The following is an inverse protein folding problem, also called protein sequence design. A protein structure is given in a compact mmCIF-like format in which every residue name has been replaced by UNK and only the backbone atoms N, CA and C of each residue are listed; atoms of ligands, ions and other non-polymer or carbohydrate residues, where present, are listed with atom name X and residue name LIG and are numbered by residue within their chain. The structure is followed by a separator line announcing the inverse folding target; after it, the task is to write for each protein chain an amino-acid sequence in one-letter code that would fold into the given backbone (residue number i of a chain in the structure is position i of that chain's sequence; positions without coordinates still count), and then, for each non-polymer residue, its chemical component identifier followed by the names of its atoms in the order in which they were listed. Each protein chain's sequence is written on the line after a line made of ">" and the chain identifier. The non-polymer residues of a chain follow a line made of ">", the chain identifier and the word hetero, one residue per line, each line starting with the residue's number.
data_IF_994133583949
#
_entry.id   IF_994133583949
#
_cell.length_a   1.000
_cell.length_b   1.000
_cell.length_c   1.000
_cell.angle_alpha   90.00
_cell.angle_beta   90.00
_cell.angle_gamma   90.00
#
_symmetry.space_group_name_H-M   'P 1'
#
loop_
_entity.id
_entity.type
_entity.pdbx_description
1 polymer ?
#
# COMPACT_ATOMS: atom_id res chain seq x y z
N UNK A 1 12.81 -23.38 9.46
CA UNK A 1 13.19 -21.87 9.41
C UNK A 1 13.35 -21.56 8.22
N UNK A 2 12.20 -21.09 7.11
CA UNK A 2 12.48 -20.66 6.31
C UNK A 2 13.70 -19.38 6.21
N UNK A 3 14.53 -19.39 4.62
CA UNK A 3 15.59 -17.88 5.02
C UNK A 3 14.20 -16.62 4.78
N UNK A 4 15.16 -15.78 5.88
CA UNK A 4 14.00 -14.22 5.60
C UNK A 4 15.39 -14.05 4.27
N UNK A 5 14.05 -13.62 3.12
CA UNK A 5 15.00 -13.09 2.12
C UNK A 5 14.27 -11.82 2.17
N UNK A 6 15.70 -11.00 2.51
CA UNK A 6 15.50 -9.52 2.53
C UNK A 6 15.63 -8.90 0.68
N UNK A 7 14.58 -8.55 0.79
CA UNK A 7 13.73 -7.76 -0.46
C UNK A 7 14.84 -6.48 -0.65
N UNK A 8 14.67 -5.93 -1.46
CA UNK A 8 15.15 -4.63 -1.96
C UNK A 8 14.23 -3.84 -3.10
N UNK A 9 14.22 -2.63 -2.93
CA UNK A 9 13.39 -1.89 -3.85
C UNK A 9 13.83 -1.43 -5.55
N UNK A 10 15.10 -2.04 -5.68
CA UNK A 10 15.38 -2.30 -6.99
C UNK A 10 15.39 -1.12 -7.79
N UNK A 11 14.72 -1.01 -9.11
CA UNK A 11 13.95 0.04 -10.07
C UNK A 11 12.80 0.43 -9.66
N UNK A 12 12.11 0.12 -8.46
CA UNK A 12 10.67 0.41 -7.71
C UNK A 12 10.73 1.50 -7.35
N UNK A 13 10.31 2.34 -8.10
CA UNK A 13 9.10 3.54 -7.67
C UNK A 13 8.05 4.14 -6.66
N UNK A 14 7.00 3.10 -6.95
CA UNK A 14 5.99 3.14 -6.93
C UNK A 14 5.60 4.27 -5.28
N UNK A 15 6.02 4.17 -4.67
CA UNK A 15 5.47 4.54 -3.37
C UNK A 15 5.94 6.06 -3.17
N UNK A 16 7.14 6.33 -3.88
CA UNK A 16 7.29 7.94 -4.20
C UNK A 16 6.61 8.46 -5.63
N UNK A 17 5.99 7.68 -6.03
CA UNK A 17 5.26 8.20 -7.82
C UNK A 17 4.21 8.91 -7.57
N UNK A 18 3.60 9.41 -6.30
CA UNK A 18 2.14 9.86 -6.26
C UNK A 18 1.24 9.33 -5.93
N UNK A 19 1.63 8.12 -5.52
CA UNK A 19 -0.05 7.28 -5.02
C UNK A 19 -0.40 7.12 -3.70
N UNK A 20 0.96 7.51 -2.63
CA UNK A 20 0.25 7.50 -1.35
C UNK A 20 0.53 8.82 -0.99
N UNK A 21 -0.29 9.75 -0.45
CA UNK A 21 -0.43 10.75 1.02
C UNK A 21 1.00 11.25 1.28
N UNK A 22 2.15 11.87 1.02
CA UNK A 22 2.84 12.16 2.10
C UNK A 22 4.09 13.13 2.05
N UNK A 23 4.44 13.56 3.03
CA UNK A 23 5.55 14.73 2.91
C UNK A 23 7.23 14.44 2.32
N UNK A 24 8.17 14.62 1.91
CA UNK A 24 9.35 14.21 1.67
C UNK A 24 9.86 16.17 0.82
N UNK A 25 10.84 16.57 2.47
CA UNK A 25 11.27 17.68 2.76
C UNK A 25 10.29 18.84 2.40
N UNK A 26 9.22 19.02 2.38
CA UNK A 26 8.34 20.17 2.33
C UNK A 26 7.36 20.08 1.26
N UNK A 27 7.95 18.84 0.00
CA UNK A 27 7.07 18.42 -0.80
C UNK A 27 5.98 17.14 -0.76
N UNK A 28 5.09 18.06 -1.32
CA UNK A 28 3.64 16.84 -0.85
C UNK A 28 3.61 16.33 -2.08
N UNK A 29 3.65 14.91 -1.86
CA UNK A 29 3.57 13.76 -2.47
C UNK A 29 2.22 13.14 -2.52
N UNK A 30 1.32 13.06 -3.77
CA UNK A 30 0.08 12.93 -3.48
C UNK A 30 -0.49 12.70 -4.96
N UNK A 31 -2.19 11.95 -5.56
CA UNK A 31 -2.01 11.74 -6.96
C UNK A 31 -1.63 13.16 -8.09
N UNK A 32 -1.38 12.33 -9.26
CA UNK A 32 -0.95 13.38 -10.04
C UNK A 32 0.59 14.19 -9.47
N UNK A 33 1.00 14.13 -8.87
CA UNK A 33 2.18 14.97 -7.81
C UNK A 33 3.54 13.81 -7.50
N UNK A 34 4.02 13.54 -8.08
CA UNK A 34 5.41 12.35 -7.84
C UNK A 34 6.64 13.34 -7.03
N UNK A 35 6.80 12.38 -6.26
CA UNK A 35 8.47 13.26 -5.71
C UNK A 35 8.89 13.72 -6.48
N UNK A 36 9.46 14.64 -6.26
CA UNK A 36 10.63 15.70 -7.44
C UNK A 36 11.77 14.73 -7.23
N UNK A 37 12.02 13.85 -6.24
CA UNK A 37 13.48 13.27 -5.73
C UNK A 37 13.75 12.21 -6.91
N UNK A 38 12.05 11.46 -6.86
CA UNK A 38 11.89 10.55 -8.18
C UNK A 38 12.48 10.00 -9.53
N UNK A 39 13.38 10.51 -9.49
CA UNK A 39 13.84 10.67 -11.31
C UNK A 39 14.75 9.28 -11.98
N UNK A 40 14.42 9.12 -13.51
CA UNK A 40 14.57 7.90 -14.01
C UNK A 40 14.26 6.70 -13.24
N UNK A 41 13.24 6.48 -12.64
CA UNK A 41 13.24 5.09 -11.77
C UNK A 41 14.19 4.84 -10.60
N UNK A 42 14.78 6.35 -10.05
CA UNK A 42 15.90 6.30 -8.71
C UNK A 42 15.23 7.19 -7.63
N UNK A 43 16.17 7.48 -6.66
CA UNK A 43 15.90 8.49 -5.91
C UNK A 43 17.08 9.26 -5.56
N UNK A 44 17.22 10.20 -6.58
CA UNK A 44 18.23 11.50 -6.83
C UNK A 44 18.63 11.47 -5.27
N UNK A 45 18.39 11.21 -4.10
CA UNK A 45 18.66 11.90 -2.96
C UNK A 45 18.52 10.27 -2.16
N UNK A 46 18.89 9.28 -2.47
CA UNK A 46 18.97 8.09 -1.30
C UNK A 46 19.39 7.79 -0.57
N UNK A 47 20.97 8.27 -0.54
CA UNK A 47 21.96 8.71 0.40
C UNK A 47 21.45 9.62 1.63
N UNK A 48 20.87 10.65 1.09
CA UNK A 48 20.12 11.27 2.26
C UNK A 48 18.59 11.56 2.30
N UNK A 49 18.09 10.90 2.10
CA UNK A 49 16.67 10.09 2.15
C UNK A 49 16.48 10.91 3.81
N UNK A 50 14.77 11.94 3.66
CA UNK A 50 14.61 12.17 5.52
C UNK A 50 14.53 10.72 6.10
N UNK A 51 14.87 11.08 7.37
CA UNK A 51 14.30 9.58 8.20
C UNK A 51 12.83 9.43 8.34
N UNK A 52 12.12 10.32 8.13
CA UNK A 52 10.51 10.12 7.86
C UNK A 52 10.30 11.15 6.59
N UNK A 53 9.12 10.65 5.70
CA UNK A 53 8.64 8.62 5.50
C UNK A 53 9.78 8.18 4.76
N UNK A 54 10.70 8.61 4.42
CA UNK A 54 11.53 8.04 3.43
C UNK A 54 12.27 6.89 3.80
N UNK A 55 12.89 6.36 4.93
CA UNK A 55 13.32 5.60 5.58
C UNK A 55 12.34 4.98 6.58
N UNK A 56 11.26 5.27 7.25
CA UNK A 56 10.77 4.96 8.12
C UNK A 56 9.27 4.09 7.48
N UNK A 57 8.59 4.07 5.87
CA UNK A 57 8.07 3.88 5.00
C UNK A 57 8.70 2.48 4.67
N UNK A 58 7.83 1.12 5.44
CA UNK A 58 8.20 0.16 4.48
C UNK A 58 6.86 -0.58 3.99
N UNK A 59 6.99 -0.62 2.21
CA UNK A 59 5.57 -1.06 1.50
C UNK A 59 5.72 -2.55 2.07
N UNK A 60 4.20 -3.37 2.12
CA UNK A 60 4.07 -4.67 2.54
C UNK A 60 3.97 -5.47 1.49
N UNK A 61 5.32 -5.17 0.39
CA UNK A 61 5.85 -6.31 -0.29
C UNK A 61 7.62 -6.27 0.40
N UNK A 62 7.97 -5.12 0.65
CA UNK A 62 9.68 -5.24 1.23
C UNK A 62 9.48 -5.66 2.52
N UNK A 63 8.60 -5.98 3.14
CA UNK A 63 8.65 -6.33 4.67
C UNK A 63 8.98 -7.74 4.62
N UNK A 64 10.07 -7.96 5.40
CA UNK A 64 10.49 -9.53 4.75
C UNK A 64 9.79 -10.37 5.92
N UNK A 65 9.24 -10.24 6.35
CA UNK A 65 8.02 -11.50 6.72
C UNK A 65 6.20 -11.09 5.23
N UNK A 66 6.72 -10.29 4.60
CA UNK A 66 5.87 -10.52 3.68
C UNK A 66 5.14 -11.57 3.03
N UNK A 67 3.46 -11.51 2.93
CA UNK A 67 3.14 -12.66 2.37
C UNK A 67 3.23 -12.79 0.95
N UNK A 68 3.17 -11.49 0.18
CA UNK A 68 3.47 -11.13 -1.11
C UNK A 68 4.26 -11.85 -1.70
N UNK A 69 3.95 -12.77 -3.04
CA UNK A 69 4.71 -13.42 -3.77
C UNK A 69 5.58 -12.34 -4.45
N UNK A 70 6.98 -12.65 -5.07
CA UNK A 70 8.18 -11.77 -5.89
C UNK A 70 7.08 -10.92 -6.70
N UNK A 71 6.62 -11.42 -7.63
CA UNK A 71 5.68 -10.79 -8.66
C UNK A 71 5.18 -9.71 -8.22
N UNK A 72 4.54 -9.84 -6.69
CA UNK A 72 3.69 -8.86 -6.67
C UNK A 72 4.68 -7.29 -6.32
N UNK A 73 5.59 -6.97 -6.83
CA UNK A 73 6.17 -6.27 -6.39
C UNK A 73 5.94 -4.76 -6.69
N UNK A 74 5.52 -3.57 -6.25
CA UNK A 74 4.68 -2.42 -6.37
C UNK A 74 4.10 -1.90 -8.09
N UNK A 75 5.22 -1.66 -8.85
CA UNK A 75 5.43 -1.21 -9.68
C UNK A 75 5.07 -2.40 -11.14
N UNK A 76 5.23 -3.73 -10.19
CA UNK A 76 4.81 -5.16 -11.64
C UNK A 76 3.73 -5.31 -11.18
N UNK A 77 2.90 -5.42 -9.91
CA UNK A 77 1.74 -5.68 -9.89
C UNK A 77 0.35 -4.58 -9.56
N UNK A 78 0.73 -3.56 -9.96
CA UNK A 78 0.19 -1.91 -10.23
C UNK A 78 -0.50 -1.34 -8.77
N UNK A 79 -0.29 -2.01 -7.58
CA UNK A 79 -0.48 -1.91 -6.24
C UNK A 79 0.45 -1.82 -5.13
N UNK A 80 0.52 -0.87 -4.31
CA UNK A 80 1.05 -0.75 -3.09
C UNK A 80 0.51 -1.59 -1.62
N UNK A 81 0.70 -2.06 -0.70
CA UNK A 81 -0.06 -2.71 0.02
C UNK A 81 0.81 -1.77 1.44
N UNK A 82 -0.33 -1.25 2.28
CA UNK A 82 -0.07 -0.91 3.79
C UNK A 82 -0.27 -2.16 4.62
N UNK A 83 0.95 -2.70 5.07
CA UNK A 83 0.35 -3.57 6.13
C UNK A 83 -0.25 -3.44 7.33
N UNK A 84 -1.15 -3.73 7.58
CA UNK A 84 -1.63 -3.64 9.30
C UNK A 84 -1.80 -1.93 9.21
N UNK A 85 -2.19 -1.42 8.38
CA UNK A 85 -2.26 0.20 7.93
C UNK A 85 -3.15 0.65 9.19
N UNK A 86 -4.01 0.24 9.76
CA UNK A 86 -5.03 0.97 10.69
C UNK A 86 -5.90 -0.30 11.86
N UNK A 87 -6.21 -0.55 12.56
CA UNK A 87 -6.68 -1.71 13.39
C UNK A 87 -8.54 -1.53 13.63
N UNK A 88 -9.07 -2.15 13.40
CA UNK A 88 -10.90 -2.94 13.41
C UNK A 88 -11.16 -3.85 14.39
N UNK A 89 -11.33 -3.43 15.27
CA UNK A 89 -12.21 -4.35 16.52
C UNK A 89 -10.76 -4.67 16.75
N UNK A 90 -9.31 -4.30 16.99
CA UNK A 90 -8.34 -5.09 17.76
C UNK A 90 -7.88 -5.96 16.71
N UNK A 91 -7.95 -6.15 15.38
CA UNK A 91 -7.61 -6.91 14.31
C UNK A 91 -6.87 -6.17 12.74
N UNK A 92 -5.63 -6.41 12.42
CA UNK A 92 -5.13 -5.54 11.96
C UNK A 92 -5.75 -5.44 10.19
N UNK A 93 -5.99 -4.62 9.64
CA UNK A 93 -6.57 -3.85 8.18
C UNK A 93 -5.56 -3.75 7.57
N UNK A 94 -5.35 -4.81 6.20
CA UNK A 94 -4.15 -4.31 5.02
C UNK A 94 -4.95 -3.15 4.57
N UNK A 95 -3.89 -2.12 4.09
CA UNK A 95 -5.03 -1.25 2.47
C UNK A 95 -3.94 -1.37 1.88
N UNK A 96 -4.71 -0.98 0.18
CA UNK A 96 -4.01 -1.20 -0.99
C UNK A 96 -4.46 -0.28 -1.69
N UNK A 97 -3.44 0.58 -2.11
CA UNK A 97 -3.87 1.23 -3.00
C UNK A 97 -3.40 1.03 -4.04
N UNK A 98 -3.80 1.88 -5.35
CA UNK A 98 -3.10 1.60 -6.76
C UNK A 98 -1.96 2.00 -7.27
N UNK A 99 -1.62 1.28 -8.12
CA UNK A 99 -0.36 2.10 -9.03
C UNK A 99 -0.99 2.45 -10.22
N UNK A 100 -1.07 3.51 -10.72
CA UNK A 100 -2.15 3.44 -11.29
C UNK A 100 -3.81 4.04 -11.36
N UNK A 101 -4.69 3.78 -12.28
CA UNK A 101 -6.37 3.85 -12.54
C UNK A 101 -6.33 2.42 -11.29
N UNK A 102 -6.15 1.77 -11.32
CA UNK A 102 -6.43 0.61 -10.78
C UNK A 102 -5.43 -0.81 -10.03
N UNK A 103 -5.21 -1.57 -9.20
CA UNK A 103 -4.67 -2.94 -8.55
C UNK A 103 -4.47 -4.13 -10.29
N UNK A 104 -3.45 -5.09 -10.72
CA UNK A 104 -4.00 -5.38 -11.51
C UNK A 104 -5.05 -6.41 -11.24
N UNK A 105 -6.07 -7.22 -12.10
CA UNK A 105 -6.58 -8.59 -11.39
C UNK A 105 -6.21 -9.25 -11.12
N UNK A 106 -5.26 -9.71 -11.66
CA UNK A 106 -4.32 -10.63 -10.99
C UNK A 106 -3.80 -10.67 -9.48
N UNK A 107 -3.77 -9.41 -9.26
CA UNK A 107 -3.20 -9.40 -7.98
C UNK A 107 -4.10 -8.73 -7.05
N UNK A 108 -5.20 -8.56 -7.20
CA UNK A 108 -6.31 -8.17 -6.29
C UNK A 108 -7.47 -10.06 -6.01
N UNK A 109 -7.30 -10.25 -7.16
CA UNK A 109 -7.86 -11.60 -6.98
C UNK A 109 -7.11 -12.93 -6.13
N UNK A 110 -5.86 -12.62 -5.91
CA UNK A 110 -4.70 -13.53 -4.98
C UNK A 110 -4.62 -12.82 -3.80
N UNK A 111 -4.43 -11.75 -3.59
CA UNK A 111 -4.86 -10.54 -2.02
C UNK A 111 -6.02 -10.94 -1.60
N UNK A 112 -6.99 -11.20 -2.24
CA UNK A 112 -8.39 -11.72 -1.87
C UNK A 112 -8.60 -12.42 -1.45
N UNK A 113 -8.01 -14.05 -2.30
CA UNK A 113 -7.98 -15.29 -1.72
C UNK A 113 -7.12 -15.00 -0.25
N UNK A 114 -5.92 -14.52 -0.33
CA UNK A 114 -5.07 -14.92 0.47
C UNK A 114 -5.74 -14.35 2.06
N UNK A 115 -6.13 -13.29 1.85
CA UNK A 115 -7.20 -12.51 3.24
C UNK A 115 -8.23 -13.79 3.48
N UNK A 116 -8.82 -14.33 2.54
CA UNK A 116 -10.27 -15.15 2.87
C UNK A 116 -9.27 -16.50 3.32
N UNK A 117 -8.37 -17.14 3.24
CA UNK A 117 -7.51 -18.19 3.95
C UNK A 117 -7.20 -17.77 5.36
N UNK A 118 -6.42 -16.49 5.29
CA UNK A 118 -5.72 -16.06 6.54
C UNK A 118 -6.87 -15.32 7.52
N UNK A 119 -7.90 -15.35 7.13
CA UNK A 119 -8.68 -14.09 7.80
C UNK A 119 -8.76 -12.97 8.17
N UNK A 120 -7.54 -12.33 6.98
CA UNK A 120 -7.61 -11.30 7.11
C UNK A 120 -8.45 -10.03 6.87
N UNK A 121 -8.28 -8.41 7.42
CA UNK A 121 -9.15 -7.99 6.62
C UNK A 121 -8.22 -6.91 5.82
N UNK A 122 -9.37 -6.30 4.82
CA UNK A 122 -8.47 -5.66 3.56
C UNK A 122 -9.30 -4.42 3.14
N UNK A 123 -8.69 -3.43 3.19
CA UNK A 123 -9.57 -2.36 2.04
C UNK A 123 -8.52 -2.11 1.26
N UNK A 124 -9.00 -1.75 0.02
CA UNK A 124 -9.04 -1.71 -1.36
C UNK A 124 -9.22 -0.51 -2.28
N UNK A 125 -8.56 0.47 -3.16
CA UNK A 125 -9.19 1.14 -4.08
C UNK A 125 -9.14 0.52 -4.98
N UNK A 126 -9.79 0.97 -5.81
CA UNK A 126 -10.15 0.74 -7.72
C UNK A 126 -10.56 2.54 -7.66
N UNK A 127 -9.81 2.62 -8.97
CA UNK A 127 -10.64 4.26 -8.98
C UNK A 127 -10.33 5.29 -7.94
N UNK A 128 -11.12 5.87 -8.05
CA UNK A 128 -11.28 6.60 -6.62
C UNK A 128 -12.44 5.97 -5.55
N UNK A 129 -13.22 5.02 -5.92
CA UNK A 129 -13.91 3.99 -4.87
C UNK A 129 -13.16 2.96 -3.89
N UNK A 130 -13.58 3.16 -2.78
CA UNK A 130 -12.81 2.66 -1.29
C UNK A 130 -14.07 1.81 -1.42
N UNK A 131 -12.97 -0.04 -0.90
CA UNK A 131 -14.04 -1.54 -0.88
C UNK A 131 -13.38 -2.08 0.27
N UNK A 132 -14.26 -2.64 0.51
CA UNK A 132 -13.61 -3.74 1.96
C UNK A 132 -14.00 -5.11 1.98
N UNK A 133 -12.97 -5.66 2.50
CA UNK A 133 -12.94 -7.29 2.24
C UNK A 133 -12.85 -7.95 3.40
N UNK A 134 -14.08 -8.80 4.06
CA UNK A 134 -13.69 -9.27 5.24
C UNK A 134 -15.03 -10.12 5.69
N UNK A 135 -15.74 -10.23 6.81
CA UNK A 135 -16.98 -10.41 7.43
C UNK A 135 -17.48 -9.23 7.10
N UNK A 136 -18.95 -9.73 6.66
CA UNK A 136 -20.28 -8.58 6.23
C UNK A 136 -20.19 -7.61 7.74
N UNK A 137 -19.93 -8.06 8.60
CA UNK A 137 -20.15 -7.00 9.51
C UNK A 137 -18.86 -5.90 9.62
N UNK A 138 -17.97 -6.32 9.02
CA UNK A 138 -16.72 -5.43 8.38
C UNK A 138 -16.86 -4.97 7.45
N UNK A 139 -17.33 -5.08 6.38
CA UNK A 139 -17.71 -4.46 5.24
C UNK A 139 -18.82 -3.25 5.62
N UNK A 140 -20.03 -3.65 6.07
CA UNK A 140 -20.77 -2.67 6.68
C UNK A 140 -20.19 -1.40 7.64
N UNK A 141 -19.21 -1.69 8.55
CA UNK A 141 -18.80 -0.79 9.04
C UNK A 141 -18.23 0.36 8.21
N UNK A 142 -17.08 -0.46 7.15
CA UNK A 142 -16.11 0.22 5.98
C UNK A 142 -17.43 0.99 5.16
N UNK A 143 -18.34 0.64 4.49
CA UNK A 143 -18.96 1.63 4.16
C UNK A 143 -19.87 2.37 4.50
N UNK A 144 -20.04 2.67 6.23
CA UNK A 144 -20.76 3.40 6.74
C UNK A 144 -19.17 4.68 7.02
N UNK A 145 -18.52 4.19 7.32
CA UNK A 145 -17.76 5.06 7.51
C UNK A 145 -17.36 6.10 6.16
N UNK A 146 -17.36 5.15 4.68
CA UNK A 146 -17.32 6.26 3.92
C UNK A 146 -18.24 6.89 3.60
N UNK A 147 -19.38 6.56 3.70
CA UNK A 147 -20.51 7.55 3.54
C UNK A 147 -20.59 8.73 4.46
N UNK A 148 -19.76 8.68 5.79
CA UNK A 148 -20.03 10.15 6.94
C UNK A 148 -18.05 10.72 5.97
N UNK A 149 -17.60 10.46 5.09
CA UNK A 149 -16.41 10.83 4.83
C UNK A 149 -15.06 10.48 5.71
N UNK A 150 -15.10 9.35 6.36
CA UNK A 150 -14.29 8.84 7.64
C UNK A 150 -13.25 7.85 6.69
N UNK A 151 -12.35 8.10 6.30
CA UNK A 151 -11.24 7.29 5.99
C UNK A 151 -9.46 7.04 7.00
N UNK A 152 -10.04 6.01 7.68
CA UNK A 152 -8.91 6.19 8.77
C UNK A 152 -7.28 5.43 8.28
N UNK A 153 -7.66 5.74 6.73
CA UNK A 153 -6.28 4.99 6.08
C UNK A 153 -5.67 5.50 5.19
N UNK A 154 -6.45 7.11 5.62
CA UNK A 154 -5.75 8.41 4.48
C UNK A 154 -5.35 9.73 5.11
N UNK A 155 -5.25 9.33 6.95
CA UNK A 155 -4.38 10.27 7.42
C UNK A 155 -3.11 9.63 7.96
#
# INVERSE_FOLDING_TARGET
>A
MSPEITRTCGSCTACCDGWLQIEVRGHKVRKGQPCPFSIAQCCSIYPERPQHPCREFICGWLVASSPLPDWMRPDQSSMIMLAANFFWRGLPVDVVVPVGEQPKKKALDWLTRFCAENRRLLVYQIGDEWFAFGPPVFQTDIANRLARGETPWGD
#
